data_IF_179254615953
#
_entry.id   IF_179254615953
#
_cell.length_a   1.000
_cell.length_b   1.000
_cell.length_c   1.000
_cell.angle_alpha   90.00
_cell.angle_beta   90.00
_cell.angle_gamma   90.00
#
_symmetry.space_group_name_H-M   'P 1'
#
loop_
_entity.id
_entity.type
_entity.pdbx_description
1 polymer ?
#
# COMPACT_ATOMS: atom_id res chain seq x y z
N UNK A 1 -11.82 8.85 -0.77
CA UNK A 1 -12.17 10.39 -0.48
C UNK A 1 -12.98 10.74 -0.20
N UNK A 2 -14.48 10.37 -0.97
CA UNK A 2 -15.25 11.41 -0.58
C UNK A 2 -16.16 11.36 1.09
N UNK A 3 -15.40 9.96 1.63
CA UNK A 3 -16.36 9.19 2.84
C UNK A 3 -14.95 10.10 3.71
N UNK A 4 -13.99 10.09 3.55
CA UNK A 4 -12.69 11.09 4.62
C UNK A 4 -13.02 12.77 4.51
N UNK A 5 -13.38 13.38 3.35
CA UNK A 5 -14.10 14.83 3.54
C UNK A 5 -15.28 14.90 4.46
N UNK A 6 -16.48 14.26 4.10
CA UNK A 6 -17.52 14.00 5.02
C UNK A 6 -17.01 13.79 6.39
N UNK A 7 -16.27 13.28 6.91
CA UNK A 7 -16.17 13.26 7.95
C UNK A 7 -15.29 14.07 8.76
N UNK A 8 -14.54 15.58 7.89
CA UNK A 8 -13.84 16.35 8.38
C UNK A 8 -12.05 16.29 7.79
N UNK A 9 -12.05 15.28 7.59
CA UNK A 9 -10.48 14.95 7.18
C UNK A 9 -9.59 15.61 6.16
N UNK A 10 -8.82 16.06 6.19
CA UNK A 10 -7.91 17.01 4.60
C UNK A 10 -7.43 16.24 4.02
N UNK A 11 -7.98 15.86 2.87
CA UNK A 11 -7.77 14.98 1.88
C UNK A 11 -6.60 15.13 0.94
N UNK A 12 -5.10 14.76 0.48
CA UNK A 12 -4.61 15.19 -0.37
C UNK A 12 -4.09 13.86 -1.31
N UNK A 13 -3.28 14.32 -2.09
CA UNK A 13 -2.54 12.85 -2.60
C UNK A 13 -1.01 13.51 -2.85
N UNK A 14 -0.01 12.47 -2.60
CA UNK A 14 0.98 12.63 -2.98
C UNK A 14 1.31 12.39 -4.48
N UNK A 15 2.49 12.72 -4.98
CA UNK A 15 3.24 12.87 -6.45
C UNK A 15 3.65 11.41 -6.64
N UNK A 16 3.50 10.52 -5.54
CA UNK A 16 3.14 8.76 -5.95
C UNK A 16 1.53 8.58 -5.99
N UNK A 17 0.81 9.14 -6.03
CA UNK A 17 -0.71 9.07 -6.18
C UNK A 17 -1.42 8.24 -4.64
N UNK A 18 -0.06 8.43 -3.72
CA UNK A 18 -1.01 7.51 -2.55
C UNK A 18 -1.86 8.53 -2.08
N UNK A 19 -2.91 8.41 -1.29
CA UNK A 19 -4.10 9.31 -1.03
C UNK A 19 -3.74 9.33 0.91
N UNK A 20 -3.59 10.62 1.05
CA UNK A 20 -3.20 10.56 2.86
C UNK A 20 -4.64 11.86 3.15
N UNK A 21 -5.19 11.26 4.44
CA UNK A 21 -6.56 11.65 4.60
C UNK A 21 -6.11 11.79 6.32
N UNK A 22 -6.18 13.48 6.90
CA UNK A 22 -5.43 13.55 8.11
C UNK A 22 -6.78 14.69 8.75
N UNK A 23 -6.86 13.37 10.05
CA UNK A 23 -7.78 14.17 11.44
C UNK A 23 -6.61 15.33 11.84
N UNK A 24 -6.78 16.37 11.94
CA UNK A 24 -5.93 17.43 12.87
C UNK A 24 -5.70 17.35 14.07
N UNK A 25 -4.89 17.06 14.98
CA UNK A 25 -4.18 16.89 16.47
C UNK A 25 -4.74 18.38 17.04
N UNK A 26 -4.06 18.26 18.04
CA UNK A 26 -4.28 19.73 18.80
C UNK A 26 -2.93 20.16 18.71
N UNK A 27 -1.75 19.46 18.40
CA UNK A 27 -0.44 20.31 18.41
C UNK A 27 0.69 19.46 16.66
N UNK A 28 0.01 20.51 15.52
CA UNK A 28 0.34 19.82 14.10
C UNK A 28 1.90 20.13 14.24
N UNK A 29 2.96 20.18 15.37
CA UNK A 29 4.31 20.37 14.73
C UNK A 29 4.84 18.82 15.42
N UNK A 30 3.82 18.27 16.29
CA UNK A 30 4.42 16.90 16.05
C UNK A 30 4.24 15.92 15.35
N UNK A 31 5.23 14.65 15.39
CA UNK A 31 4.77 13.40 14.00
C UNK A 31 3.38 12.92 13.56
N UNK A 32 3.41 12.35 12.73
CA UNK A 32 1.69 11.78 12.68
C UNK A 32 2.06 9.83 13.25
N UNK A 33 0.56 10.03 13.72
CA UNK A 33 -0.06 8.31 13.45
C UNK A 33 -0.38 8.13 12.34
N UNK A 34 0.38 7.36 11.45
CA UNK A 34 -0.10 7.18 10.40
C UNK A 34 -0.54 5.81 10.19
N UNK A 35 -2.09 5.26 9.97
CA UNK A 35 -2.77 4.07 9.72
C UNK A 35 -2.85 3.61 8.44
N UNK A 36 -3.07 3.00 7.72
CA UNK A 36 -3.45 2.68 6.28
C UNK A 36 -2.88 0.89 6.07
N UNK A 37 -3.07 1.30 4.26
CA UNK A 37 -2.83 -0.14 3.59
C UNK A 37 -2.86 0.08 2.60
N UNK A 38 -3.06 -0.59 1.34
CA UNK A 38 -3.04 -0.71 -0.15
C UNK A 38 -4.31 -1.20 -0.50
N UNK A 39 -4.88 -0.20 -1.53
CA UNK A 39 -6.10 -0.46 -2.39
C UNK A 39 -6.46 -1.65 -3.82
N UNK A 40 -4.82 -1.55 -4.38
CA UNK A 40 -4.91 -2.85 -5.01
C UNK A 40 -5.02 -3.99 -4.45
N UNK A 41 -5.25 -4.97 -5.30
CA UNK A 41 -5.01 -6.10 -4.89
C UNK A 41 -4.90 -7.09 -6.30
N UNK A 42 -4.35 -8.43 -5.66
CA UNK A 42 -3.86 -9.03 -7.00
C UNK A 42 -5.55 -9.74 -8.11
N UNK A 43 -5.19 -9.90 -8.81
CA UNK A 43 -6.18 -11.04 -9.71
C UNK A 43 -7.13 -11.50 -8.86
N UNK A 44 -7.95 -11.86 -9.19
CA UNK A 44 -9.10 -13.06 -8.46
C UNK A 44 -8.35 -12.95 -6.35
N UNK A 45 -8.03 -12.08 -6.11
CA UNK A 45 -7.47 -11.60 -4.73
C UNK A 45 -8.30 -11.76 -3.36
N UNK A 46 -9.82 -11.06 -3.97
CA UNK A 46 -11.10 -11.27 -2.98
C UNK A 46 -10.97 -9.23 -2.20
N UNK A 47 -11.68 -9.27 -1.56
CA UNK A 47 -12.48 -7.54 -1.30
C UNK A 47 -11.41 -7.33 -0.36
N UNK A 48 -10.43 -8.58 0.57
CA UNK A 48 -10.38 -7.84 2.05
C UNK A 48 -8.17 -7.63 1.99
N UNK A 49 -7.79 -8.22 1.13
CA UNK A 49 -6.35 -7.73 0.48
C UNK A 49 -5.95 -6.39 0.86
N UNK A 50 -5.52 -5.55 1.75
CA UNK A 50 -5.55 -4.10 1.46
C UNK A 50 -6.21 -3.75 2.31
N UNK A 51 -7.51 -3.48 1.54
CA UNK A 51 -8.51 -2.81 1.80
C UNK A 51 -9.13 -2.99 2.79
N UNK A 52 -8.99 -4.05 3.84
CA UNK A 52 -9.24 -4.51 4.79
C UNK A 52 -8.77 -2.89 6.10
N UNK A 53 -7.38 -3.43 5.93
CA UNK A 53 -6.54 -1.95 6.71
C UNK A 53 -6.36 -0.87 6.15
N UNK A 54 -7.11 -0.66 5.12
CA UNK A 54 -7.31 0.61 4.93
C UNK A 54 -9.15 1.22 5.55
N UNK A 55 -9.83 0.34 5.25
CA UNK A 55 -11.38 0.25 6.14
C UNK A 55 -10.74 0.48 7.73
N UNK A 56 -10.60 -0.01 7.93
CA UNK A 56 -9.82 -0.49 9.64
C UNK A 56 -9.47 1.13 9.80
N UNK A 57 -8.52 1.78 9.24
CA UNK A 57 -8.12 3.27 9.85
C UNK A 57 -8.50 4.34 9.76
N UNK A 58 -10.01 3.94 8.07
CA UNK A 58 -10.95 5.00 8.06
C UNK A 58 -11.93 4.95 9.13
N UNK A 59 -12.26 3.24 9.61
CA UNK A 59 -13.14 3.31 10.77
C UNK A 59 -12.68 4.05 11.83
N UNK A 60 -11.38 3.70 12.41
CA UNK A 60 -10.70 4.73 13.91
C UNK A 60 -10.74 6.45 13.59
N UNK A 61 -10.95 7.01 12.36
CA UNK A 61 -11.23 7.83 12.10
C UNK A 61 -12.57 8.59 12.48
N UNK A 62 -13.19 7.62 11.35
CA UNK A 62 -14.90 8.05 12.03
C UNK A 62 -15.32 8.33 13.02
N UNK A 63 -14.73 7.06 14.02
CA UNK A 63 -15.03 6.47 15.41
C UNK A 63 -14.69 8.03 16.33
N UNK A 64 -13.23 7.92 15.86
CA UNK A 64 -12.75 9.55 16.86
C UNK A 64 -13.76 10.97 16.43
N UNK A 65 -13.79 10.97 15.13
CA UNK A 65 -14.54 12.21 14.68
C UNK A 65 -16.23 12.08 15.63
N UNK A 66 -17.04 10.61 15.51
CA UNK A 66 -18.18 10.85 16.20
C UNK A 66 -18.27 11.21 17.43
N UNK A 67 -17.37 10.59 17.90
CA UNK A 67 -16.98 10.90 19.77
C UNK A 67 -16.32 12.07 20.02
N UNK A 68 -16.02 12.59 19.46
CA UNK A 68 -15.23 13.92 19.55
C UNK A 68 -14.12 14.00 20.06
N UNK A 69 -13.23 12.64 19.72
CA UNK A 69 -11.63 12.23 20.16
C UNK A 69 -10.93 13.02 19.27
N UNK A 70 -10.16 14.05 19.96
CA UNK A 70 -9.27 14.63 19.64
C UNK A 70 -7.84 14.73 20.17
N UNK A 71 -6.49 13.36 19.37
CA UNK A 71 -5.58 13.00 19.57
C UNK A 71 -4.57 14.53 19.69
N UNK A 72 -3.27 14.74 20.56
CA UNK A 72 -2.79 15.39 20.32
C UNK A 72 -1.78 15.78 19.31
N UNK A 73 -1.76 14.68 18.63
CA UNK A 73 -0.89 14.81 16.72
C UNK A 73 -1.91 14.49 16.12
N UNK A 74 -1.46 14.75 14.88
CA UNK A 74 -2.23 14.32 14.17
C UNK A 74 -2.23 12.83 13.69
N UNK A 75 -3.71 12.35 13.10
CA UNK A 75 -3.88 10.97 13.01
C UNK A 75 -4.24 11.24 11.04
N UNK A 76 -3.50 10.20 10.63
CA UNK A 76 -3.75 10.44 9.43
C UNK A 76 -3.85 9.05 8.65
N UNK A 77 -4.79 8.44 7.80
CA UNK A 77 -4.77 7.54 7.28
C UNK A 77 -4.33 7.72 5.56
N UNK A 78 -3.46 6.28 5.82
CA UNK A 78 -2.63 6.23 4.03
C UNK A 78 -3.28 5.20 2.86
N UNK A 79 -3.56 5.40 1.88
CA UNK A 79 -4.06 4.64 0.98
C UNK A 79 -3.31 4.77 0.40
N UNK A 80 -2.59 2.94 0.46
CA UNK A 80 -0.84 3.16 -0.92
C UNK A 80 -1.49 2.40 -1.92
N UNK A 81 -0.96 2.96 -3.53
CA UNK A 81 -1.02 2.67 -4.63
C UNK A 81 -0.48 1.38 -4.60
N UNK A 82 -0.95 0.40 -6.21
CA UNK A 82 0.38 -0.29 -6.47
C UNK A 82 1.29 -0.95 -5.69
N UNK A 83 0.37 -1.53 -4.50
CA UNK A 83 1.75 -2.60 -3.49
C UNK A 83 2.05 -3.87 -4.35
N UNK A 84 0.62 -4.46 -4.72
CA UNK A 84 1.14 -5.67 -5.87
C UNK A 84 1.86 -5.53 -7.12
N UNK A 85 2.56 -6.76 -6.77
CA UNK A 85 3.37 -7.46 -8.16
C UNK A 85 2.58 -7.48 -9.52
N UNK A 86 1.43 -7.64 -9.63
CA UNK A 86 0.63 -8.61 -10.78
C UNK A 86 0.60 -7.90 -12.24
N UNK A 87 0.86 -6.71 -12.14
CA UNK A 87 0.99 -6.40 -13.70
C UNK A 87 2.45 -5.68 -14.13
N UNK A 88 3.31 -5.68 -13.46
CA UNK A 88 4.52 -5.04 -13.65
C UNK A 88 5.54 -5.80 -13.53
N UNK A 89 5.44 -6.74 -12.26
CA UNK A 89 6.64 -7.83 -11.93
C UNK A 89 6.80 -7.05 -11.00
N UNK A 90 6.96 -5.89 -10.12
CA UNK A 90 7.49 -4.66 -9.44
C UNK A 90 6.13 -4.69 -8.23
N UNK A 91 6.77 -5.11 -6.85
CA UNK A 91 5.59 -4.64 -5.61
C UNK A 91 6.20 -3.36 -5.17
N UNK A 92 5.00 -2.90 -4.42
CA UNK A 92 5.49 -1.58 -3.39
C UNK A 92 5.88 0.05 -4.36
N UNK A 93 5.23 0.00 -5.93
CA UNK A 93 5.31 0.64 -6.93
C UNK A 93 5.15 2.34 -5.64
N UNK A 94 3.76 2.62 -4.93
CA UNK A 94 3.34 3.43 -4.52
C UNK A 94 4.05 3.66 -3.83
N UNK A 95 4.43 2.77 -2.67
CA UNK A 95 5.59 3.44 -1.43
C UNK A 95 6.95 3.56 -1.64
N UNK A 96 7.57 2.79 -2.67
CA UNK A 96 8.99 2.56 -3.63
C UNK A 96 8.71 4.47 -4.24
N UNK A 97 8.01 5.00 -4.89
CA UNK A 97 7.83 6.10 -5.55
C UNK A 97 7.96 7.48 -4.26
N UNK A 98 6.83 6.92 -3.14
CA UNK A 98 6.63 7.85 -1.80
C UNK A 98 8.11 8.19 -1.08
N UNK A 99 9.10 7.18 -1.30
CA UNK A 99 10.27 7.04 -0.70
C UNK A 99 11.41 7.45 -1.80
N UNK A 100 10.81 7.65 -2.70
CA UNK A 100 12.13 7.90 -3.94
C UNK A 100 13.17 6.95 -4.26
N UNK A 101 12.50 5.65 -4.40
CA UNK A 101 13.08 4.62 -4.44
C UNK A 101 13.01 3.72 -5.80
N UNK A 102 12.46 4.66 -6.71
CA UNK A 102 11.75 3.73 -7.97
C UNK A 102 12.95 4.48 -8.88
N UNK A 103 13.46 3.38 -9.24
CA UNK A 103 15.18 3.63 -10.65
C UNK A 103 14.20 3.71 -12.64
N UNK A 104 14.90 4.53 -12.76
CA UNK A 104 14.67 4.65 -14.48
C UNK A 104 14.45 3.43 -14.81
N UNK A 105 15.36 1.96 -14.92
CA UNK A 105 14.83 0.58 -15.02
C UNK A 105 13.45 0.37 -14.58
N UNK A 106 13.16 0.44 -13.43
CA UNK A 106 11.65 0.44 -13.35
C UNK A 106 10.56 0.94 -13.82
N UNK A 107 10.85 1.83 -14.24
CA UNK A 107 10.10 3.01 -15.37
C UNK A 107 9.47 2.16 -16.47
N UNK A 108 10.40 1.73 -16.91
CA UNK A 108 10.62 0.25 -18.11
C UNK A 108 10.17 -0.61 -17.73
N UNK A 109 9.69 -1.24 -16.74
CA UNK A 109 8.66 -2.74 -16.53
C UNK A 109 7.34 -2.72 -17.94
N UNK A 110 7.44 -3.64 -18.49
CA UNK A 110 6.37 -3.79 -19.29
C UNK A 110 5.26 -4.49 -18.34
N UNK A 111 4.06 -3.85 -18.92
CA UNK A 111 2.28 -4.12 -18.00
C UNK A 111 2.69 -6.08 -18.98
N UNK A 112 1.96 -6.62 -17.86
CA UNK A 112 1.81 -8.33 -18.57
C UNK A 112 0.84 -8.61 -19.87
N UNK A 113 -0.08 -7.65 -19.87
CA UNK A 113 -0.70 -7.92 -20.74
C UNK A 113 -0.95 -7.03 -22.03
N UNK A 114 -0.66 -5.88 -21.21
CA UNK A 114 -0.74 -3.99 -22.13
C UNK A 114 0.81 -4.26 -22.72
N UNK A 115 0.56 -3.26 -24.28
CA UNK A 115 1.74 -2.67 -24.49
C UNK A 115 1.63 -1.42 -23.87
N UNK A 116 2.56 -1.81 -22.75
CA UNK A 116 1.75 0.14 -22.12
C UNK A 116 3.56 -0.57 -21.03
N UNK A 117 4.45 0.91 -20.74
CA UNK A 117 5.44 0.66 -19.46
C UNK A 117 4.90 1.42 -18.58
N UNK A 118 5.44 0.62 -16.97
CA UNK A 118 5.24 0.97 -15.70
C UNK A 118 5.22 2.79 -15.74
N UNK A 119 6.04 3.42 -16.38
CA UNK A 119 6.47 5.29 -16.51
C UNK A 119 5.04 5.57 -17.46
N UNK A 120 4.70 5.06 -18.70
CA UNK A 120 3.51 5.33 -19.14
C UNK A 120 2.53 5.68 -18.24
N UNK A 121 1.84 4.67 -17.51
CA UNK A 121 0.83 3.96 -17.09
C UNK A 121 0.93 5.40 -15.81
N UNK A 122 2.31 5.52 -15.30
CA UNK A 122 1.68 6.55 -13.88
C UNK A 122 1.58 8.16 -14.93
N UNK A 123 2.51 8.19 -15.88
CA UNK A 123 1.92 9.77 -16.68
C UNK A 123 0.22 10.07 -17.15
N UNK A 124 0.11 8.31 -17.49
CA UNK A 124 -1.64 8.80 -18.24
C UNK A 124 -2.23 8.86 -16.37
N UNK A 125 -1.71 8.57 -15.47
CA UNK A 125 -2.16 8.95 -14.47
C UNK A 125 -2.23 10.53 -13.73
N UNK A 126 -1.87 10.88 -14.98
CA UNK A 126 -1.64 12.47 -14.61
C UNK A 126 -0.64 12.90 -13.73
N UNK A 127 0.09 12.00 -13.31
CA UNK A 127 1.44 12.13 -12.25
C UNK A 127 2.98 12.09 -13.03
N UNK A 128 3.90 12.39 -12.36
CA UNK A 128 5.41 12.73 -13.19
C UNK A 128 6.11 12.10 -12.81
N UNK A 129 6.13 10.72 -13.11
CA UNK A 129 7.77 9.47 -13.25
C UNK A 129 8.77 10.11 -12.46
N UNK A 130 9.07 11.27 -13.13
CA UNK A 130 10.44 11.93 -12.91
C UNK A 130 10.66 12.22 -11.38
N UNK A 131 9.84 12.29 -10.71
CA UNK A 131 9.52 13.04 -9.32
C UNK A 131 9.48 11.29 -8.64
N UNK A 132 9.35 10.43 -8.87
CA UNK A 132 9.48 8.90 -8.67
C UNK A 132 10.86 8.18 -8.36
N UNK A 133 11.69 9.34 -9.31
CA UNK A 133 12.81 8.56 -9.73
C UNK A 133 14.29 9.45 -8.87
N UNK A 134 13.30 10.43 -8.16
CA UNK A 134 14.93 11.56 -7.80
C UNK A 134 15.65 11.20 -6.93
N UNK A 135 15.55 9.82 -5.91
CA UNK A 135 16.32 9.54 -5.42
C UNK A 135 16.01 9.91 -3.95
N UNK A 136 15.29 10.70 -3.66
CA UNK A 136 14.52 11.80 -2.56
C UNK A 136 13.44 11.78 -2.14
N UNK A 137 12.94 10.81 -0.99
CA UNK A 137 11.72 10.93 -0.46
C UNK A 137 10.67 12.36 -0.76
N UNK A 138 9.49 12.07 -1.67
CA UNK A 138 8.71 13.22 -1.66
C UNK A 138 7.74 13.09 -0.43
N UNK A 139 8.16 12.91 0.97
CA UNK A 139 7.28 12.88 2.13
C UNK A 139 8.34 12.99 3.22
N UNK A 140 8.00 14.01 4.12
CA UNK A 140 9.25 13.92 5.02
C UNK A 140 8.90 12.88 6.31
N UNK A 141 9.99 12.08 6.17
CA UNK A 141 9.50 11.06 7.56
C UNK A 141 9.50 11.11 8.54
N UNK A 142 10.17 12.87 8.79
CA UNK A 142 10.38 12.83 10.11
C UNK A 142 8.95 13.30 10.78
N UNK A 143 8.17 13.46 9.71
CA UNK A 143 6.80 13.53 10.46
C UNK A 143 6.34 12.62 10.62
N UNK A 144 6.21 10.89 10.65
CA UNK A 144 5.92 9.96 10.97
C UNK A 144 6.18 9.65 12.11
N UNK A 145 5.24 9.68 13.17
CA UNK A 145 5.80 8.87 14.75
C UNK A 145 5.89 7.54 14.32
N UNK A 146 4.87 6.88 13.67
CA UNK A 146 4.56 5.13 13.51
C UNK A 146 4.09 5.28 12.27
N UNK A 147 3.88 3.54 11.65
CA UNK A 147 3.26 3.60 10.78
C UNK A 147 2.70 2.11 11.05
N UNK A 148 1.39 1.85 11.14
CA UNK A 148 0.33 0.93 11.56
C UNK A 148 -0.15 0.14 10.47
N UNK A 149 0.08 -1.12 10.37
CA UNK A 149 -0.44 -1.43 9.00
C UNK A 149 -1.76 -2.72 9.87
N UNK A 150 -3.09 -3.21 9.42
CA UNK A 150 -3.99 -4.27 9.61
C UNK A 150 -3.94 -4.81 8.35
N UNK A 151 -3.37 -6.15 8.57
CA UNK A 151 -3.11 -6.87 7.41
C UNK A 151 -3.95 -7.89 7.61
N UNK A 152 -4.75 -8.79 6.53
CA UNK A 152 -5.28 -10.14 6.53
C UNK A 152 -4.12 -10.79 6.52
N UNK A 153 -4.15 -12.08 6.93
CA UNK A 153 -2.76 -13.23 7.41
C UNK A 153 -2.57 -13.55 5.96
N UNK A 154 -3.44 -14.07 5.20
CA UNK A 154 -3.19 -14.63 3.79
C UNK A 154 -2.58 -16.23 4.40
N UNK A 155 -3.04 -16.63 4.70
CA UNK A 155 -2.60 -18.11 5.85
C UNK A 155 -3.81 -18.61 6.93
N UNK A 156 -3.38 -20.02 7.55
CA UNK A 156 -4.52 -20.80 7.98
C UNK A 156 -4.16 -20.45 9.41
N UNK A 157 -3.16 -19.81 10.12
CA UNK A 157 -2.53 -19.96 11.50
C UNK A 157 -3.65 -19.31 12.55
N UNK A 158 -3.98 -18.37 11.86
CA UNK A 158 -5.32 -17.34 12.77
C UNK A 158 -6.93 -17.70 13.01
N UNK A 159 -7.09 -18.25 11.59
CA UNK A 159 -8.02 -19.12 10.80
C UNK A 159 -8.37 -20.16 11.91
N UNK A 160 -7.20 -20.68 11.91
CA UNK A 160 -7.12 -22.33 12.66
C UNK A 160 -7.34 -22.44 14.22
N UNK A 161 -7.61 -21.04 14.85
CA UNK A 161 -7.21 -20.97 16.41
C UNK A 161 -8.72 -20.38 16.59
N UNK A 162 -9.37 -20.51 17.68
CA UNK A 162 -10.70 -20.51 17.84
C UNK A 162 -10.74 -19.25 18.82
N UNK A 163 -10.04 -19.03 19.61
CA UNK A 163 -9.31 -18.16 20.81
C UNK A 163 -8.64 -16.61 19.92
N UNK A 164 -7.74 -16.87 19.31
CA UNK A 164 -7.14 -15.81 18.78
C UNK A 164 -7.42 -15.03 16.92
N UNK A 165 -7.66 -14.03 17.09
CA UNK A 165 -8.58 -13.47 15.68
C UNK A 165 -7.84 -12.43 15.48
N UNK A 166 -6.18 -11.80 16.03
CA UNK A 166 -5.66 -10.86 15.63
C UNK A 166 -3.96 -11.30 16.27
N UNK A 167 -3.24 -11.17 15.42
CA UNK A 167 -2.00 -10.98 15.80
C UNK A 167 -0.74 -10.10 15.65
N UNK A 168 0.13 -9.66 16.29
CA UNK A 168 1.17 -9.08 16.07
C UNK A 168 2.09 -9.26 15.39
N UNK A 169 2.54 -9.00 14.20
CA UNK A 169 3.73 -9.64 13.67
C UNK A 169 5.26 -9.36 14.53
N UNK A 170 5.71 -10.04 14.57
CA UNK A 170 7.14 -10.17 15.47
C UNK A 170 8.68 -10.36 14.46
N UNK A 171 8.34 -10.80 13.31
CA UNK A 171 9.27 -10.75 12.03
C UNK A 171 8.50 -11.83 11.05
N UNK A 172 9.06 -11.56 9.76
CA UNK A 172 8.58 -11.97 8.39
C UNK A 172 9.24 -13.28 8.25
N UNK A 173 9.03 -14.32 7.51
CA UNK A 173 10.03 -15.05 7.26
C UNK A 173 10.51 -15.32 5.98
N UNK A 174 10.67 -13.80 5.26
CA UNK A 174 10.72 -13.70 4.11
C UNK A 174 9.94 -14.11 3.23
N UNK A 175 10.38 -14.03 1.47
CA UNK A 175 10.17 -14.65 0.26
C UNK A 175 10.90 -15.02 -0.49
N UNK A 176 10.96 -16.25 -0.79
CA UNK A 176 11.57 -17.01 -2.17
C UNK A 176 11.07 -16.65 -3.41
N UNK A 177 11.72 -15.75 -4.14
CA UNK A 177 11.05 -15.72 -5.51
C UNK A 177 11.87 -16.43 -6.91
N UNK A 178 11.15 -17.21 -7.85
CA UNK A 178 12.16 -17.32 -8.87
C UNK A 178 11.59 -16.80 -10.15
N UNK A 179 12.14 -15.97 -10.70
CA UNK A 179 12.01 -15.19 -11.32
C UNK A 179 11.67 -15.65 -12.78
N UNK A 180 12.54 -16.74 -13.24
CA UNK A 180 12.36 -18.14 -14.09
C UNK A 180 12.60 -19.39 -13.50
N UNK A 181 11.81 -20.44 -13.87
CA UNK A 181 11.38 -21.57 -13.45
C UNK A 181 11.64 -22.32 -15.10
N UNK A 182 12.48 -22.88 -15.42
CA UNK A 182 12.77 -24.20 -16.67
C UNK A 182 12.74 -25.32 -16.50
N UNK A 183 11.80 -25.85 -16.71
CA UNK A 183 11.40 -27.57 -16.42
C UNK A 183 12.12 -28.17 -18.34
N UNK A 184 13.32 -28.68 -17.97
CA UNK A 184 13.93 -29.79 -18.81
C UNK A 184 13.26 -31.03 -19.25
N UNK A 185 12.86 -31.32 -19.98
CA UNK A 185 11.98 -32.68 -20.26
C UNK A 185 12.07 -32.92 -22.05
N UNK A 186 11.56 -33.99 -21.74
CA UNK A 186 11.02 -34.40 -23.00
C UNK A 186 9.65 -34.39 -23.46
N UNK A 187 9.13 -34.45 -24.87
CA UNK A 187 7.45 -34.47 -25.31
C UNK A 187 6.82 -35.64 -24.85
N UNK A 188 5.87 -35.88 -23.92
CA UNK A 188 5.56 -36.98 -23.73
C UNK A 188 4.27 -36.74 -23.64
N UNK A 189 2.98 -37.63 -23.41
CA UNK A 189 1.61 -38.22 -23.02
C UNK A 189 1.24 -37.50 -21.90
N UNK A 190 0.69 -36.67 -21.15
CA UNK A 190 0.78 -36.66 -19.87
C UNK A 190 -0.11 -37.72 -18.69
N UNK A 191 -0.08 -38.65 -19.14
CA UNK A 191 -0.48 -40.05 -18.65
C UNK A 191 0.42 -41.13 -18.97
N UNK A 192 1.70 -40.40 -19.41
CA UNK A 192 2.78 -41.32 -19.78
C UNK A 192 3.67 -41.69 -18.19
#
# INVERSE_FOLDING_TARGET
QGLGRDIGLEVRADDAGNVWMTMPGRDRTLPAFVAGSHVDSVPQGGNYDGLAGVTAALTVAWWMHRHQVQLERDYTVLMMRCEESSYFGKAYVGSLGMMGRLTQSDLMLRHRTEDITLGQCISACGLDPSKLTAGTPIVDLKKIACFVELHIEQGPTLTSNDKVRVGVVTGIRGNVRHKNVVCHGETAHSGA
#
